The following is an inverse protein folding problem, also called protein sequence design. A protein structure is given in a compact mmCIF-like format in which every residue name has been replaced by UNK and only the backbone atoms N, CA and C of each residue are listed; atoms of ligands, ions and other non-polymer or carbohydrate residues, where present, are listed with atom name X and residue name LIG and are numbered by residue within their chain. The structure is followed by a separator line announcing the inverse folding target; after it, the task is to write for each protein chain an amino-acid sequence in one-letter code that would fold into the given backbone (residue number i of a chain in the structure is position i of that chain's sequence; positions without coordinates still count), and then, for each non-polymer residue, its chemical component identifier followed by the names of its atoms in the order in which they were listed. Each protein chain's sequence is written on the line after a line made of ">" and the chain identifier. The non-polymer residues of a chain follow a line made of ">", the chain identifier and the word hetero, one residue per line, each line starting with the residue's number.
data_IF_365733668363
#
_entry.id   IF_365733668363
#
_cell.length_a   1.000
_cell.length_b   1.000
_cell.length_c   1.000
_cell.angle_alpha   90.00
_cell.angle_beta   90.00
_cell.angle_gamma   90.00
#
_symmetry.space_group_name_H-M   'P 1'
#
loop_
_entity.id
_entity.type
_entity.pdbx_description
1 polymer ?
#
# COMPACT_ATOMS: atom_id res chain seq x y z
N UNK A 1 -36.65 22.80 -22.79
CA UNK A 1 -36.74 22.06 -21.67
C UNK A 1 -36.63 23.59 -20.56
N UNK A 2 -37.79 23.52 -19.27
CA UNK A 2 -37.59 24.18 -18.96
C UNK A 2 -35.96 24.41 -17.71
N UNK A 3 -35.65 25.46 -17.42
CA UNK A 3 -34.13 25.65 -16.71
C UNK A 3 -34.62 24.53 -14.85
N UNK A 4 -33.64 24.67 -13.98
CA UNK A 4 -34.09 24.47 -12.81
C UNK A 4 -34.51 25.69 -12.10
N UNK A 5 -34.36 26.76 -12.73
CA UNK A 5 -34.76 27.86 -11.62
C UNK A 5 -36.17 28.08 -12.02
N UNK A 6 -36.84 27.95 -13.27
CA UNK A 6 -37.69 27.97 -13.92
C UNK A 6 -38.96 26.92 -13.47
N UNK A 7 -38.32 25.80 -12.93
CA UNK A 7 -39.01 24.88 -12.45
C UNK A 7 -39.21 25.12 -10.77
N UNK A 8 -38.48 25.43 -9.84
CA UNK A 8 -38.57 26.19 -9.06
C UNK A 8 -39.79 27.82 -8.72
N UNK A 9 -39.47 28.28 -9.67
CA UNK A 9 -40.26 29.54 -9.65
C UNK A 9 -41.82 28.85 -9.90
N UNK A 10 -41.75 27.45 -10.79
CA UNK A 10 -43.44 27.04 -10.82
C UNK A 10 -43.63 26.41 -9.60
N UNK A 11 -42.68 25.78 -8.51
CA UNK A 11 -42.86 25.26 -7.36
C UNK A 11 -43.38 26.69 -6.54
N UNK A 12 -42.61 27.39 -7.00
CA UNK A 12 -43.37 28.71 -5.86
C UNK A 12 -44.77 29.36 -6.09
N UNK A 13 -45.07 29.30 -7.29
CA UNK A 13 -46.41 29.80 -7.87
C UNK A 13 -46.95 29.19 -7.59
N UNK A 14 -47.21 27.63 -7.49
CA UNK A 14 -48.47 26.32 -6.45
C UNK A 14 -47.96 26.33 -5.34
N UNK A 15 -47.43 26.66 -4.38
CA UNK A 15 -47.07 26.96 -3.18
C UNK A 15 -48.18 28.45 -2.64
N UNK A 16 -47.97 29.14 -3.38
CA UNK A 16 -48.50 30.42 -2.94
C UNK A 16 -50.24 29.96 -3.58
N UNK A 17 -50.47 29.49 -4.46
CA UNK A 17 -51.89 28.95 -4.74
C UNK A 17 -52.40 28.30 -3.39
N UNK A 18 -51.77 27.43 -2.73
CA UNK A 18 -51.88 26.31 -1.51
C UNK A 18 -52.53 26.99 -0.59
N UNK A 19 -51.31 27.74 -0.43
CA UNK A 19 -51.59 29.02 0.72
C UNK A 19 -52.73 30.02 0.64
N UNK A 20 -53.03 30.93 -0.31
CA UNK A 20 -54.00 31.11 -0.76
C UNK A 20 -55.48 30.81 -0.42
N UNK A 21 -55.64 29.28 -0.71
CA UNK A 21 -56.84 28.16 -0.45
C UNK A 21 -56.98 28.21 1.46
N UNK A 22 -55.81 28.29 2.21
CA UNK A 22 -55.62 28.10 3.04
C UNK A 22 -56.18 29.14 3.66
N UNK A 23 -55.66 30.46 4.02
CA UNK A 23 -55.68 31.99 3.69
C UNK A 23 -57.63 32.20 3.38
N UNK A 24 -57.90 31.69 2.35
CA UNK A 24 -59.49 32.13 2.14
C UNK A 24 -60.17 31.32 3.27
N UNK A 25 -59.91 30.27 3.49
CA UNK A 25 -60.35 29.45 5.27
C UNK A 25 -60.42 29.70 5.98
N UNK A 26 -59.50 30.24 7.04
CA UNK A 26 -59.51 31.16 7.94
C UNK A 26 -60.31 32.66 7.99
N UNK A 27 -59.70 33.60 6.93
CA UNK A 27 -60.68 34.85 6.82
C UNK A 27 -62.21 33.97 6.45
N UNK A 28 -62.74 33.01 6.33
CA UNK A 28 -63.92 32.67 6.79
C UNK A 28 -64.59 32.14 8.21
N UNK A 29 -63.59 31.59 8.50
CA UNK A 29 -63.21 30.60 9.55
C UNK A 29 -64.07 30.07 9.35
N UNK A 30 -64.04 28.86 8.43
CA UNK A 30 -64.55 27.74 8.05
C UNK A 30 -63.80 26.84 8.02
N UNK A 31 -64.05 25.43 8.27
CA UNK A 31 -63.14 24.27 7.53
C UNK A 31 -63.02 24.69 5.95
N UNK A 32 -62.18 23.39 5.40
CA UNK A 32 -61.83 23.38 3.89
C UNK A 32 -63.06 22.69 3.42
N UNK A 33 -63.90 23.38 2.12
CA UNK A 33 -64.60 22.47 1.17
C UNK A 33 -64.20 20.84 1.08
N UNK A 34 -65.15 19.80 0.59
CA UNK A 34 -63.91 19.01 0.09
C UNK A 34 -63.95 19.00 -1.22
N UNK A 35 -64.44 20.57 -2.10
CA UNK A 35 -63.81 20.70 -3.33
C UNK A 35 -62.71 21.60 -3.43
N UNK A 36 -62.05 22.12 -2.21
CA UNK A 36 -60.89 23.21 -1.74
C UNK A 36 -59.86 21.32 -1.81
N UNK A 37 -60.12 20.63 -0.73
CA UNK A 37 -59.14 20.08 -0.21
C UNK A 37 -58.86 18.92 -1.66
N UNK A 38 -59.66 18.47 -2.25
CA UNK A 38 -59.26 17.93 -3.65
C UNK A 38 -58.75 18.76 -4.20
N UNK A 39 -58.53 20.30 -4.72
CA UNK A 39 -57.93 21.44 -5.23
C UNK A 39 -56.65 20.96 -4.30
N UNK A 40 -56.23 21.39 -3.21
CA UNK A 40 -55.12 21.43 -2.74
C UNK A 40 -54.63 20.02 -2.81
N UNK A 41 -55.13 19.11 -2.70
CA UNK A 41 -54.57 17.86 -2.97
C UNK A 41 -53.87 17.82 -4.11
N UNK A 42 -54.32 17.95 -5.31
CA UNK A 42 -53.91 18.21 -6.75
C UNK A 42 -52.83 18.90 -6.91
N UNK A 43 -52.68 20.19 -6.29
CA UNK A 43 -51.48 20.91 -6.16
C UNK A 43 -50.21 20.72 -5.48
N UNK A 44 -50.72 19.70 -4.15
CA UNK A 44 -49.51 19.11 -3.57
C UNK A 44 -48.69 18.10 -4.63
N UNK A 45 -49.67 17.31 -5.19
CA UNK A 45 -48.95 16.25 -6.08
C UNK A 45 -48.49 16.70 -7.26
N UNK A 46 -49.01 18.04 -7.71
CA UNK A 46 -48.13 18.44 -8.97
C UNK A 46 -46.75 19.25 -7.95
N UNK A 47 -46.67 19.50 -7.03
CA UNK A 47 -45.54 20.43 -6.17
C UNK A 47 -44.71 19.17 -6.25
N UNK A 48 -44.80 17.64 -5.53
CA UNK A 48 -44.30 16.51 -5.64
C UNK A 48 -43.68 16.39 -6.61
N UNK A 49 -44.32 16.08 -8.11
CA UNK A 49 -43.79 15.54 -8.95
C UNK A 49 -42.68 17.04 -9.34
N UNK A 50 -43.66 18.14 -9.70
CA UNK A 50 -41.85 19.24 -10.18
C UNK A 50 -40.73 18.81 -8.98
N UNK A 51 -41.32 18.60 -7.63
CA UNK A 51 -39.79 18.49 -7.26
C UNK A 51 -38.87 17.30 -7.27
N UNK A 52 -39.46 16.16 -7.78
CA UNK A 52 -38.67 15.16 -8.45
C UNK A 52 -37.96 15.31 -9.73
N UNK A 53 -38.27 16.02 -10.79
CA UNK A 53 -37.82 16.98 -11.99
C UNK A 53 -36.57 17.55 -11.36
N UNK A 54 -36.75 18.19 -10.50
CA UNK A 54 -35.34 19.50 -9.99
C UNK A 54 -34.31 18.75 -9.40
N UNK A 55 -34.47 17.18 -8.71
CA UNK A 55 -34.07 16.45 -7.90
C UNK A 55 -32.89 15.81 -9.00
N UNK A 56 -33.88 14.95 -9.95
CA UNK A 56 -33.16 14.60 -11.09
C UNK A 56 -32.25 15.23 -11.92
N UNK A 57 -32.73 16.72 -12.18
CA UNK A 57 -32.12 17.78 -12.82
C UNK A 57 -30.71 18.04 -11.95
N UNK A 58 -30.98 18.58 -10.88
CA UNK A 58 -30.18 18.66 -10.16
C UNK A 58 -28.70 17.22 -9.83
N UNK A 59 -29.06 16.30 -9.67
CA UNK A 59 -28.23 15.00 -9.52
C UNK A 59 -27.40 15.11 -11.45
N UNK A 60 -28.60 15.39 -12.23
CA UNK A 60 -27.64 15.39 -13.72
C UNK A 60 -26.51 16.49 -13.69
N UNK A 61 -26.75 17.48 -13.65
CA UNK A 61 -25.83 18.90 -13.42
C UNK A 61 -24.63 18.24 -12.39
N UNK A 62 -24.88 17.11 -11.52
CA UNK A 62 -23.73 17.31 -10.04
C UNK A 62 -22.43 16.30 -10.91
N UNK A 63 -23.22 15.12 -11.45
CA UNK A 63 -22.95 13.98 -11.97
C UNK A 63 -21.92 14.75 -13.83
N UNK A 64 -22.58 16.10 -14.36
CA UNK A 64 -22.15 16.52 -15.75
C UNK A 64 -20.85 17.59 -14.57
N UNK A 65 -20.86 18.14 -13.50
CA UNK A 65 -19.72 19.22 -13.25
C UNK A 65 -18.80 17.33 -12.83
N UNK A 66 -19.12 16.94 -11.93
CA UNK A 66 -18.21 15.89 -12.23
C UNK A 66 -16.97 15.19 -12.65
N UNK A 67 -17.78 14.99 -13.99
CA UNK A 67 -17.40 14.78 -15.51
C UNK A 67 -16.27 15.28 -16.04
N UNK A 68 -17.09 16.72 -16.33
CA UNK A 68 -16.06 18.25 -16.44
C UNK A 68 -15.27 18.52 -16.00
N UNK A 69 -15.11 18.32 -14.24
CA UNK A 69 -13.68 18.18 -13.76
C UNK A 69 -13.20 17.65 -13.70
N UNK A 70 -13.22 15.86 -13.90
CA UNK A 70 -12.38 15.18 -14.52
C UNK A 70 -11.49 15.15 -15.95
N UNK A 71 -12.36 15.95 -17.15
CA UNK A 71 -11.13 15.98 -18.26
C UNK A 71 -10.92 17.13 -17.67
N UNK A 72 -11.03 18.53 -17.20
CA UNK A 72 -10.20 19.18 -17.30
C UNK A 72 -9.04 18.94 -16.00
N UNK A 73 -9.01 18.28 -15.05
CA UNK A 73 -7.91 17.86 -14.23
C UNK A 73 -7.17 17.24 -14.77
N UNK A 74 -7.55 16.17 -16.24
CA UNK A 74 -6.58 15.34 -16.73
C UNK A 74 -5.68 16.59 -17.80
N UNK A 75 -6.31 17.19 -18.16
CA UNK A 75 -5.61 17.93 -19.22
C UNK A 75 -4.53 19.30 -18.52
N UNK A 76 -4.86 19.39 -17.27
CA UNK A 76 -4.26 20.49 -16.26
C UNK A 76 -3.49 19.82 -15.13
N UNK A 77 -3.15 18.40 -15.69
CA UNK A 77 -2.06 17.81 -14.48
C UNK A 77 -1.01 17.87 -15.74
N UNK A 78 -1.31 17.70 -16.92
CA UNK A 78 -0.23 18.26 -17.55
C UNK A 78 0.77 19.53 -18.11
N UNK A 79 -0.04 20.90 -17.02
CA UNK A 79 0.39 22.16 -17.39
C UNK A 79 0.09 22.88 -15.78
N UNK A 80 1.41 23.14 -15.06
CA UNK A 80 1.22 23.50 -13.85
C UNK A 80 0.50 22.82 -12.53
N UNK A 81 1.50 22.18 -11.94
CA UNK A 81 1.27 22.46 -10.44
C UNK A 81 1.55 23.95 -9.83
N UNK A 82 -0.19 24.06 -9.54
CA UNK A 82 -0.47 25.41 -8.90
C UNK A 82 -0.69 25.47 -6.97
N UNK A 83 0.48 26.27 -6.85
CA UNK A 83 0.58 26.03 -5.12
C UNK A 83 -0.61 26.56 -4.59
N UNK A 84 -0.99 25.55 -3.85
CA UNK A 84 -1.30 25.58 -2.70
C UNK A 84 -1.30 27.11 -1.63
N UNK A 85 -1.63 28.42 -1.89
CA UNK A 85 -1.44 29.35 -0.89
C UNK A 85 -1.91 29.20 0.36
N UNK A 86 -1.04 28.61 1.47
CA UNK A 86 -1.37 28.03 2.79
C UNK A 86 -0.71 29.88 3.20
N UNK A 87 -1.58 30.53 4.34
CA UNK A 87 -1.66 31.71 3.61
C UNK A 87 -0.41 32.39 5.12
N UNK A 88 0.88 31.89 4.69
CA UNK A 88 2.18 32.45 5.40
C UNK A 88 3.31 33.31 4.48
N UNK A 89 2.56 34.51 4.25
CA UNK A 89 3.57 35.27 3.14
C UNK A 89 5.09 34.99 3.56
N UNK A 90 5.84 35.13 2.45
CA UNK A 90 6.84 35.24 2.40
C UNK A 90 7.95 34.36 2.20
N UNK A 91 7.78 32.91 2.01
CA UNK A 91 9.19 32.35 1.54
C UNK A 91 8.88 31.65 0.08
N UNK A 92 9.63 31.67 -0.22
CA UNK A 92 9.84 31.16 -1.62
C UNK A 92 9.99 29.68 -1.74
N UNK A 93 9.32 28.39 -2.37
CA UNK A 93 10.08 26.99 -2.12
C UNK A 93 10.49 26.66 -3.65
N UNK A 94 11.57 25.88 -3.18
CA UNK A 94 12.03 25.83 -5.10
C UNK A 94 11.05 24.52 -5.31
N UNK A 95 11.27 24.96 -7.02
CA UNK A 95 10.51 24.16 -7.98
C UNK A 95 11.03 22.85 -8.12
N UNK A 96 11.91 22.80 -7.92
CA UNK A 96 12.28 21.21 -8.35
C UNK A 96 13.34 20.71 -7.29
N UNK A 97 13.81 19.19 -6.89
CA UNK A 97 14.79 18.48 -6.50
C UNK A 97 15.76 19.54 -6.91
N UNK A 98 15.79 19.14 -8.09
CA UNK A 98 17.27 19.36 -9.16
C UNK A 98 17.87 20.93 -8.74
N UNK A 99 17.08 22.22 -8.27
CA UNK A 99 17.56 23.65 -8.27
C UNK A 99 17.81 23.23 -7.20
N UNK A 100 17.23 23.00 -5.95
CA UNK A 100 17.29 22.93 -4.75
C UNK A 100 18.68 22.18 -4.69
N UNK A 101 19.13 20.59 -4.95
CA UNK A 101 20.28 20.53 -5.44
C UNK A 101 21.76 21.47 -5.67
N UNK A 102 21.25 21.67 -6.77
CA UNK A 102 22.07 22.94 -7.50
C UNK A 102 22.23 24.70 -6.58
N UNK A 103 21.19 24.74 -5.91
CA UNK A 103 21.37 25.92 -4.80
C UNK A 103 22.21 25.42 -3.53
N UNK A 104 22.12 24.60 -2.98
CA UNK A 104 23.39 23.60 -1.89
C UNK A 104 24.68 23.27 -2.83
N UNK A 105 24.66 23.46 -3.67
CA UNK A 105 26.18 23.18 -4.18
C UNK A 105 26.75 24.76 -4.53
N UNK A 106 26.22 25.34 -4.59
CA UNK A 106 26.48 26.99 -5.30
C UNK A 106 26.53 27.17 -3.77
N UNK A 107 25.96 27.09 -2.88
CA UNK A 107 26.34 27.55 -1.37
C UNK A 107 27.56 27.34 -0.65
N UNK A 108 27.77 25.92 -1.13
CA UNK A 108 28.65 24.97 -0.83
C UNK A 108 30.15 25.55 -1.33
N UNK A 109 30.36 25.91 -2.64
CA UNK A 109 31.40 26.95 -3.13
C UNK A 109 31.54 28.17 -2.47
N UNK A 110 33.61 28.10 -2.50
CA UNK A 110 34.19 29.04 -1.79
C UNK A 110 33.99 30.67 -2.50
N UNK A 111 33.04 31.34 -1.53
CA UNK A 111 32.20 32.66 -2.18
C UNK A 111 31.02 32.40 -2.90
N UNK A 112 30.59 31.67 -2.77
CA UNK A 112 29.19 30.70 -3.62
C UNK A 112 28.29 31.85 -2.36
N UNK A 113 27.28 32.59 -3.63
CA UNK A 113 25.77 33.23 -2.47
C UNK A 113 24.59 32.12 -1.90
N UNK A 114 25.02 32.24 -0.71
CA UNK A 114 23.65 30.95 -0.25
C UNK A 114 22.20 31.03 -0.65
N UNK A 115 21.59 30.84 -1.27
CA UNK A 115 20.03 30.67 -1.44
C UNK A 115 19.06 31.02 -0.07
N UNK A 116 18.79 31.63 0.02
CA UNK A 116 17.78 31.92 1.18
C UNK A 116 16.58 30.99 1.69
N UNK A 117 16.68 30.27 0.26
CA UNK A 117 15.45 29.04 0.01
C UNK A 117 15.80 28.37 0.98
N UNK A 118 17.19 27.72 1.22
CA UNK A 118 17.96 26.69 1.52
C UNK A 118 17.48 26.73 3.27
N UNK A 119 17.32 28.32 3.91
CA UNK A 119 17.15 28.11 5.33
C UNK A 119 15.75 27.78 5.47
N UNK A 120 14.84 28.29 4.65
CA UNK A 120 13.28 27.71 4.89
C UNK A 120 12.69 26.56 4.65
N UNK A 121 14.15 25.80 4.04
CA UNK A 121 13.27 24.38 4.03
C UNK A 121 13.80 23.42 5.37
N UNK A 122 14.59 23.85 6.20
CA UNK A 122 15.05 23.83 7.55
C UNK A 122 14.50 23.68 8.86
N UNK A 123 12.91 24.53 8.75
CA UNK A 123 12.29 24.54 9.46
C UNK A 123 10.78 24.27 9.78
N UNK A 124 10.20 23.46 9.34
CA UNK A 124 9.54 22.36 9.24
C UNK A 124 9.63 20.86 10.14
N UNK A 125 10.60 20.97 10.75
CA UNK A 125 10.92 19.59 11.60
C UNK A 125 12.65 19.19 12.23
N UNK A 126 12.78 19.73 13.17
CA UNK A 126 13.68 19.71 14.76
C UNK A 126 14.95 20.08 13.75
N UNK A 127 14.86 21.52 13.68
CA UNK A 127 16.34 22.45 13.86
C UNK A 127 17.50 21.61 14.92
N UNK A 128 18.58 21.00 14.68
CA UNK A 128 19.66 20.73 14.97
C UNK A 128 20.73 20.67 14.62
N UNK A 129 20.79 21.45 13.06
CA UNK A 129 22.41 21.03 12.44
C UNK A 129 22.62 22.86 12.18
N UNK A 130 23.22 23.39 13.16
CA UNK A 130 23.86 24.23 12.26
C UNK A 130 24.88 23.88 11.22
N UNK A 131 24.38 25.12 9.75
CA UNK A 131 25.33 24.61 8.61
C UNK A 131 26.75 24.90 8.28
N UNK A 132 27.36 24.65 10.07
CA UNK A 132 28.68 24.72 9.67
C UNK A 132 29.35 23.55 8.98
N UNK A 133 28.84 22.43 9.20
CA UNK A 133 29.32 21.20 8.32
C UNK A 133 28.56 20.47 7.25
N UNK A 134 28.33 21.55 6.85
CA UNK A 134 27.62 21.58 5.07
C UNK A 134 26.49 20.71 5.17
N UNK A 135 25.83 19.83 5.89
CA UNK A 135 24.61 19.35 5.70
C UNK A 135 23.56 20.69 5.44
N UNK A 136 22.76 19.69 4.17
CA UNK A 136 21.63 20.84 3.99
C UNK A 136 20.09 19.42 3.49
N UNK A 137 19.31 19.80 4.38
CA UNK A 137 18.07 19.07 4.39
C UNK A 137 17.50 19.21 2.91
N UNK A 138 17.00 18.37 2.33
CA UNK A 138 15.65 18.52 1.17
C UNK A 138 14.99 18.71 1.67
N UNK A 139 14.06 19.81 0.73
CA UNK A 139 12.52 19.63 0.65
C UNK A 139 11.41 18.87 1.02
N UNK A 140 10.38 18.92 2.39
CA UNK A 140 9.58 17.70 2.36
C UNK A 140 8.92 16.75 1.67
N UNK A 141 8.32 17.91 0.55
CA UNK A 141 7.29 17.86 -0.89
C UNK A 141 8.47 16.45 -1.72
N UNK A 142 9.48 16.79 -1.59
CA UNK A 142 10.34 16.05 -2.53
C UNK A 142 10.79 14.58 -2.19
N UNK A 143 11.12 14.84 -0.86
CA UNK A 143 11.26 13.43 0.11
C UNK A 143 10.06 12.57 -0.19
N UNK A 144 8.67 13.37 0.05
CA UNK A 144 7.55 12.27 0.10
C UNK A 144 6.97 11.61 -1.34
N UNK A 145 7.40 12.44 -2.52
CA UNK A 145 7.72 11.95 -3.88
C UNK A 145 8.68 10.95 -3.77
N UNK A 146 9.78 10.93 -3.51
CA UNK A 146 10.77 9.63 -3.92
C UNK A 146 10.20 8.43 -2.82
N UNK A 147 9.13 8.46 -1.73
CA UNK A 147 9.14 7.59 -0.89
C UNK A 147 7.97 6.51 -1.64
N UNK A 148 6.88 7.84 -2.80
CA UNK A 148 5.80 7.06 -3.23
C UNK A 148 6.10 6.15 -4.50
N UNK A 149 7.43 6.69 -4.82
CA UNK A 149 7.85 6.10 -6.00
C UNK A 149 8.93 5.00 -6.04
N UNK A 150 9.37 4.74 -5.13
CA UNK A 150 10.06 3.95 -4.13
C UNK A 150 8.88 2.61 -3.82
N UNK A 151 7.53 2.65 -3.29
CA UNK A 151 6.63 1.56 -2.85
C UNK A 151 6.31 1.23 -4.05
N UNK A 152 5.78 2.51 -5.16
CA UNK A 152 5.11 1.78 -5.99
C UNK A 152 5.92 0.87 -6.83
N UNK A 153 7.33 0.84 -7.18
CA UNK A 153 8.41 0.65 -8.08
C UNK A 153 8.62 -0.96 -7.20
N UNK A 154 8.31 -1.46 -6.00
CA UNK A 154 8.60 -2.13 -5.31
C UNK A 154 7.50 -3.40 -5.35
N UNK A 155 7.71 -4.87 -5.67
CA UNK A 155 7.18 -5.94 -5.94
C UNK A 155 5.97 -6.17 -4.72
N UNK A 156 6.66 -6.30 -3.41
CA UNK A 156 6.20 -6.79 -2.26
C UNK A 156 5.69 -6.12 -1.24
N UNK A 157 6.77 -4.84 -0.90
CA UNK A 157 6.19 -3.91 -0.03
C UNK A 157 4.74 -3.06 -0.41
N UNK A 158 3.97 -2.98 -1.35
CA UNK A 158 2.75 -2.34 -1.74
C UNK A 158 1.75 -3.65 -0.99
N UNK A 159 2.41 -5.16 -0.93
CA UNK A 159 0.98 -6.01 -0.22
C UNK A 159 1.24 -6.29 0.96
N UNK A 160 2.40 -5.44 1.34
CA UNK A 160 1.93 -5.83 2.93
C UNK A 160 1.26 -5.18 3.75
N UNK A 161 1.36 -5.00 4.89
CA UNK A 161 -0.15 -4.37 5.70
C UNK A 161 1.25 -3.20 6.47
N UNK A 162 1.01 -2.16 5.78
CA UNK A 162 1.65 -0.53 6.33
C UNK A 162 1.50 -0.20 7.84
N UNK A 163 2.41 -0.29 8.59
CA UNK A 163 2.34 0.61 9.84
C UNK A 163 3.06 1.63 10.17
N UNK A 164 2.38 2.81 9.92
CA UNK A 164 3.23 3.65 9.91
C UNK A 164 3.53 4.69 11.77
N UNK A 165 4.85 5.01 11.44
CA UNK A 165 4.85 5.30 12.59
C UNK A 165 5.07 6.51 12.99
N UNK A 166 5.09 7.50 14.00
CA UNK A 166 5.33 9.07 14.12
C UNK A 166 6.60 9.22 14.35
N UNK A 167 6.27 10.37 14.13
CA UNK A 167 7.75 11.68 13.53
C UNK A 167 9.03 11.29 14.81
N UNK A 168 8.48 10.97 16.01
CA UNK A 168 9.23 11.46 17.30
C UNK A 168 9.39 9.91 18.14
N UNK A 169 9.09 8.67 17.23
CA UNK A 169 9.47 7.07 17.77
C UNK A 169 10.16 6.98 16.72
N UNK A 170 11.25 6.13 17.50
CA UNK A 170 11.83 4.89 16.34
C UNK A 170 11.77 3.40 16.32
N UNK A 171 10.39 3.31 17.11
CA UNK A 171 9.84 1.49 17.69
C UNK A 171 8.29 1.34 18.09
N UNK A 172 7.59 0.90 17.58
CA UNK A 172 6.64 0.74 17.63
C UNK A 172 6.47 -0.96 18.24
N UNK A 173 5.32 -1.09 19.31
CA UNK A 173 4.34 -1.96 20.35
C UNK A 173 3.55 -2.24 19.63
N UNK A 174 3.08 -3.21 19.27
CA UNK A 174 1.58 -3.55 18.25
C UNK A 174 1.19 -4.80 19.62
N UNK A 175 0.39 -4.99 20.03
CA UNK A 175 -0.20 -6.56 20.76
C UNK A 175 -0.66 -7.32 20.24
N UNK A 176 -0.50 -8.34 19.68
CA UNK A 176 -0.42 -9.70 18.95
C UNK A 176 -1.16 -10.80 20.19
N UNK A 177 -1.89 -11.24 18.99
CA UNK A 177 -2.64 -12.68 20.14
C UNK A 177 -1.62 -13.39 19.98
N UNK A 178 -1.45 -14.47 20.98
CA UNK A 178 -0.47 -15.76 20.88
C UNK A 178 -1.31 -17.05 21.20
N UNK A 179 -1.20 -17.52 19.43
CA UNK A 179 -1.53 -18.51 19.29
C UNK A 179 -0.75 -19.64 18.36
N UNK A 180 -0.32 -20.74 18.71
CA UNK A 180 0.63 -21.62 18.23
C UNK A 180 -0.65 -22.47 17.52
N UNK A 181 -1.65 -23.16 17.77
CA UNK A 181 -2.54 -24.36 17.92
C UNK A 181 -3.87 -23.97 18.11
N UNK A 182 -4.90 -24.66 17.01
CA UNK A 182 -6.08 -24.67 17.50
C UNK A 182 -6.77 -25.56 17.84
N UNK A 183 -6.04 -26.73 18.23
CA UNK A 183 -6.51 -28.10 18.34
C UNK A 183 -7.60 -27.85 19.73
N UNK A 184 -8.04 -27.08 20.75
CA UNK A 184 -8.43 -26.95 21.69
C UNK A 184 -8.80 -25.78 22.07
N UNK A 185 -8.54 -24.65 21.87
CA UNK A 185 -8.57 -23.14 21.67
C UNK A 185 -8.16 -21.99 20.60
N UNK A 186 -8.85 -21.21 20.47
CA UNK A 186 -8.60 -19.85 19.60
C UNK A 186 -8.68 -18.85 20.46
N UNK A 187 -8.05 -17.76 19.05
CA UNK A 187 -7.51 -16.36 19.57
C UNK A 187 -6.76 -16.07 20.88
N UNK A 188 -5.63 -17.41 21.20
CA UNK A 188 -4.59 -17.23 21.93
C UNK A 188 -4.78 -17.91 23.02
N UNK A 189 -6.23 -18.76 23.41
CA UNK A 189 -6.64 -19.66 24.67
C UNK A 189 -7.86 -19.41 25.26
N UNK A 190 -9.04 -18.83 24.02
CA UNK A 190 -10.28 -18.53 24.39
C UNK A 190 -10.90 -19.97 23.83
N UNK A 191 -11.89 -21.03 24.82
CA UNK A 191 -12.56 -21.55 24.78
C UNK A 191 -13.87 -20.97 24.54
N UNK A 192 -15.04 -21.79 23.87
CA UNK A 192 -16.28 -21.82 23.66
C UNK A 192 -16.95 -23.00 23.88
N UNK A 193 -18.08 -23.19 24.55
CA UNK A 193 -18.93 -24.65 24.81
C UNK A 193 -20.24 -24.61 24.52
N UNK A 194 -20.62 -25.65 24.20
CA UNK A 194 -22.22 -25.64 24.13
C UNK A 194 -22.50 -26.28 25.53
N UNK A 195 -23.23 -25.25 26.31
CA UNK A 195 -23.26 -26.23 27.45
C UNK A 195 -25.06 -26.00 28.06
N UNK A 196 -25.42 -27.07 28.44
CA UNK A 196 -26.93 -27.40 28.89
C UNK A 196 -27.43 -26.23 30.21
N UNK A 197 -28.56 -26.45 30.52
CA UNK A 197 -28.62 -25.59 31.84
C UNK A 197 -28.02 -25.95 33.09
N UNK A 198 -27.67 -24.83 33.78
CA UNK A 198 -27.00 -24.59 34.88
C UNK A 198 -25.74 -25.77 35.12
N UNK A 199 -24.86 -25.60 33.80
CA UNK A 199 -23.51 -26.64 33.30
C UNK A 199 -22.80 -25.41 33.33
N UNK A 200 -21.75 -25.61 34.55
CA UNK A 200 -20.60 -24.62 34.67
C UNK A 200 -19.52 -24.65 33.58
N UNK A 201 -19.16 -23.19 32.91
CA UNK A 201 -18.22 -23.69 32.06
C UNK A 201 -16.99 -23.26 32.37
N UNK A 202 -15.96 -23.71 31.71
CA UNK A 202 -14.21 -23.86 32.54
C UNK A 202 -13.79 -22.08 31.89
N UNK A 203 -13.19 -21.78 32.99
CA UNK A 203 -12.81 -20.26 32.65
C UNK A 203 -11.55 -20.30 31.36
N UNK A 204 -11.53 -19.78 30.46
CA UNK A 204 -10.73 -19.31 29.69
C UNK A 204 -9.71 -17.63 29.78
N UNK A 205 -8.32 -17.73 29.41
CA UNK A 205 -7.62 -16.89 29.70
C UNK A 205 -6.82 -16.57 28.72
N UNK A 206 -6.88 -15.39 27.71
CA UNK A 206 -6.46 -15.03 26.02
C UNK A 206 -5.02 -14.98 26.86
N UNK A 207 -3.88 -15.48 26.05
CA UNK A 207 -2.81 -15.00 25.97
C UNK A 207 -2.53 -13.93 24.99
N UNK A 208 -1.77 -12.79 25.35
CA UNK A 208 -1.25 -11.63 24.37
C UNK A 208 0.31 -11.76 24.43
N UNK A 209 1.31 -11.49 22.74
CA UNK A 209 2.12 -11.54 22.54
C UNK A 209 2.36 -9.97 21.62
N UNK A 210 3.65 -9.36 22.42
CA UNK A 210 4.36 -8.23 21.76
C UNK A 210 4.74 -7.96 20.89
N UNK A 211 4.50 -7.69 19.48
CA UNK A 211 5.26 -7.51 18.55
C UNK A 211 5.71 -5.90 18.89
N UNK A 212 7.08 -6.27 18.61
CA UNK A 212 8.24 -5.14 18.63
C UNK A 212 8.94 -5.19 17.27
N UNK A 213 8.65 -3.87 16.37
CA UNK A 213 8.94 -3.35 15.37
C UNK A 213 10.51 -1.94 15.93
N UNK A 214 11.72 -2.38 15.77
CA UNK A 214 12.84 -1.08 15.99
C UNK A 214 12.97 -0.46 14.79
N UNK A 215 12.82 0.35 14.09
CA UNK A 215 13.38 0.77 13.21
C UNK A 215 14.90 0.83 12.37
N UNK A 216 15.11 0.37 11.60
CA UNK A 216 16.65 0.29 11.18
C UNK A 216 16.42 0.87 10.12
N UNK A 217 18.24 1.23 9.50
CA UNK A 217 18.41 2.28 8.58
C UNK A 217 18.86 1.73 7.40
N UNK A 218 18.28 2.05 6.49
CA UNK A 218 18.66 1.86 4.93
C UNK A 218 18.96 3.19 4.32
N UNK A 219 20.59 2.72 3.85
CA UNK A 219 20.85 4.09 3.37
C UNK A 219 21.19 4.15 2.24
N UNK A 220 21.45 5.22 1.07
CA UNK A 220 22.16 4.95 -0.26
C UNK A 220 22.96 6.09 -0.27
N UNK A 221 23.71 5.97 -0.94
CA UNK A 221 24.75 7.26 -1.04
C UNK A 221 25.14 7.16 -2.46
N UNK A 222 25.17 7.79 -3.41
CA UNK A 222 25.42 8.49 -4.65
C UNK A 222 26.47 10.11 -4.47
N UNK A 223 27.70 9.38 -5.85
CA UNK A 223 28.70 10.56 -6.04
C UNK A 223 28.31 11.48 -7.27
N UNK A 224 28.15 12.55 -7.13
CA UNK A 224 28.18 13.33 -7.94
C UNK A 224 28.78 14.48 -8.72
N UNK A 225 29.39 14.07 -10.40
CA UNK A 225 30.28 15.22 -10.56
C UNK A 225 30.06 16.53 -10.87
N UNK A 226 30.50 17.59 -10.77
CA UNK A 226 30.47 18.91 -11.21
C UNK A 226 29.45 19.07 -12.42
N UNK A 227 30.26 18.16 -13.12
CA UNK A 227 29.52 18.53 -14.26
C UNK A 227 28.50 18.02 -14.40
N UNK A 228 28.18 16.72 -13.97
CA UNK A 228 26.74 16.59 -13.57
C UNK A 228 25.26 17.65 -13.05
N UNK A 229 25.78 17.95 -12.07
CA UNK A 229 25.49 18.93 -11.29
C UNK A 229 25.17 20.25 -12.12
N UNK A 230 25.95 20.97 -13.21
CA UNK A 230 25.48 21.63 -14.00
C UNK A 230 24.00 21.69 -15.32
N UNK A 231 23.78 20.08 -14.78
CA UNK A 231 22.39 20.09 -15.40
C UNK A 231 21.24 19.42 -14.38
N UNK A 232 20.68 20.53 -13.84
CA UNK A 232 19.72 20.14 -12.42
C UNK A 232 19.03 19.14 -12.93
N UNK A 233 18.28 18.84 -13.95
CA UNK A 233 16.81 18.35 -15.02
C UNK A 233 17.63 16.72 -14.69
N UNK A 234 19.25 16.82 -15.53
CA UNK A 234 19.74 14.96 -15.55
C UNK A 234 19.73 14.53 -14.65
N UNK A 235 20.22 15.54 -13.17
CA UNK A 235 20.71 14.93 -12.11
C UNK A 235 18.75 14.58 -11.20
N UNK A 236 18.04 15.41 -11.46
CA UNK A 236 16.88 15.21 -10.74
C UNK A 236 16.37 13.43 -11.39
N UNK A 237 16.02 13.52 -12.53
CA UNK A 237 15.70 12.41 -13.46
C UNK A 237 16.60 11.34 -12.86
N UNK A 238 17.17 11.13 -12.61
CA UNK A 238 18.62 10.12 -12.59
C UNK A 238 18.32 9.81 -11.06
N UNK A 239 18.04 10.32 -9.99
CA UNK A 239 17.98 10.35 -8.76
C UNK A 239 16.50 9.93 -8.26
N UNK A 240 15.39 10.23 -9.04
CA UNK A 240 14.25 9.47 -8.55
C UNK A 240 13.96 8.75 -9.72
N UNK A 241 14.88 7.64 -10.41
CA UNK A 241 14.67 6.15 -10.68
C UNK A 241 15.14 5.68 -10.58
N UNK A 242 17.11 5.96 -9.76
CA UNK A 242 17.63 4.82 -9.44
C UNK A 242 17.42 4.73 -7.51
N UNK A 243 17.43 5.79 -6.91
CA UNK A 243 17.23 5.47 -5.40
C UNK A 243 16.12 4.79 -5.27
N UNK A 244 14.89 5.22 -6.09
CA UNK A 244 13.66 4.39 -5.67
C UNK A 244 13.94 2.48 -6.16
N UNK A 245 14.14 2.65 -7.01
CA UNK A 245 14.13 1.52 -7.53
C UNK A 245 15.49 0.72 -6.96
N UNK A 246 16.45 1.22 -6.37
CA UNK A 246 17.11 0.43 -5.43
C UNK A 246 16.79 -0.16 -4.41
N UNK A 247 16.51 1.18 -3.37
CA UNK A 247 15.83 0.77 -2.57
C UNK A 247 14.43 0.20 -1.91
N UNK A 248 13.78 0.03 -3.26
CA UNK A 248 12.25 -1.06 -3.78
C UNK A 248 13.02 -2.28 -3.79
N UNK A 249 13.97 -2.58 -4.31
CA UNK A 249 14.54 -3.92 -4.57
C UNK A 249 15.14 -4.38 -3.04
N UNK A 250 16.14 -3.28 -2.49
CA UNK A 250 16.61 -4.08 -1.07
C UNK A 250 15.28 -4.29 -0.05
N UNK A 251 14.18 -3.69 0.42
CA UNK A 251 13.24 -3.59 0.82
C UNK A 251 12.41 -5.07 0.77
N UNK A 252 12.34 -4.88 -0.66
CA UNK A 252 11.39 -6.12 -1.09
C UNK A 252 12.24 -7.75 -0.62
N UNK A 253 13.81 -7.11 -1.18
CA UNK A 253 14.60 -8.53 -0.01
C UNK A 253 14.97 -8.77 0.89
N UNK A 254 14.54 -7.58 1.87
CA UNK A 254 14.47 -7.54 3.27
C UNK A 254 13.35 -8.17 3.88
N UNK A 255 12.74 -8.24 3.16
CA UNK A 255 11.02 -8.97 3.23
C UNK A 255 11.03 -10.57 2.89
N UNK A 256 11.56 -10.68 1.81
CA UNK A 256 12.22 -12.54 1.96
C UNK A 256 12.69 -12.94 2.82
N UNK A 257 14.49 -12.53 2.68
CA UNK A 257 15.45 -12.78 3.47
C UNK A 257 15.97 -12.35 4.55
N UNK A 258 15.48 -11.29 4.78
CA UNK A 258 16.41 -10.45 6.01
C UNK A 258 16.18 -11.40 7.27
N UNK A 259 17.63 -11.34 8.21
CA UNK A 259 17.84 -11.53 9.58
C UNK A 259 17.60 -11.19 10.51
N UNK A 260 16.91 -9.75 10.11
CA UNK A 260 15.78 -9.61 11.90
C UNK A 260 16.87 -8.65 12.54
N UNK A 261 18.32 -8.55 12.06
CA UNK A 261 19.51 -8.25 13.08
C UNK A 261 19.82 -6.89 12.45
N UNK A 262 19.53 -5.40 12.53
CA UNK A 262 19.65 -4.45 11.47
C UNK A 262 19.37 -4.28 10.18
N UNK A 263 18.00 -5.11 9.80
CA UNK A 263 17.37 -5.29 8.82
C UNK A 263 15.87 -5.63 9.09
N UNK A 264 14.82 -5.67 8.52
CA UNK A 264 13.45 -6.54 8.67
C UNK A 264 13.42 -7.92 8.63
N UNK A 265 12.75 -8.45 9.62
CA UNK A 265 12.78 -10.23 9.76
C UNK A 265 12.22 -10.07 8.50
N UNK A 266 12.92 -10.78 7.62
CA UNK A 266 12.14 -11.79 6.58
C UNK A 266 11.18 -12.74 6.59
N UNK A 267 10.62 -13.54 5.34
CA UNK A 267 9.80 -14.95 5.56
C UNK A 267 10.70 -15.78 5.47
N UNK A 268 11.63 -16.10 5.30
CA UNK A 268 12.17 -17.50 5.19
C UNK A 268 12.86 -17.76 6.38
N UNK A 269 13.54 -16.40 6.91
CA UNK A 269 14.15 -16.52 8.41
C UNK A 269 13.08 -16.95 9.07
N UNK A 270 11.68 -16.63 9.07
CA UNK A 270 10.68 -16.47 10.17
C UNK A 270 10.49 -17.65 10.60
N UNK A 271 10.31 -17.64 11.96
CA UNK A 271 9.74 -18.83 12.92
C UNK A 271 8.06 -19.17 12.32
N UNK A 272 7.39 -18.68 11.53
CA UNK A 272 6.15 -18.81 10.93
C UNK A 272 6.45 -19.35 9.42
N UNK A 273 7.02 -19.81 9.15
CA UNK A 273 7.32 -20.30 7.49
C UNK A 273 6.79 -21.71 7.89
N UNK A 274 6.19 -22.35 6.94
CA UNK A 274 6.04 -23.98 6.78
C UNK A 274 6.86 -24.44 5.57
N UNK A 275 8.17 -25.04 5.64
CA UNK A 275 8.41 -25.72 4.25
C UNK A 275 7.97 -27.18 4.20
N UNK A 276 7.72 -27.25 2.89
CA UNK A 276 7.38 -28.57 2.54
C UNK A 276 8.52 -29.40 1.93
N UNK A 277 8.77 -30.30 2.35
CA UNK A 277 10.00 -31.35 1.65
C UNK A 277 9.62 -32.28 0.45
N UNK A 278 10.55 -32.48 0.08
CA UNK A 278 10.75 -32.87 -1.23
C UNK A 278 9.68 -34.02 -1.69
N UNK A 279 9.20 -34.80 -2.58
CA UNK A 279 8.71 -36.23 -2.19
C UNK A 279 9.89 -37.36 -2.48
N UNK A 280 9.46 -38.22 -2.09
CA UNK A 280 9.95 -39.56 -1.97
C UNK A 280 10.92 -40.18 -3.77
N UNK A 281 12.00 -40.20 -4.14
CA UNK A 281 12.39 -39.94 -5.14
C UNK A 281 12.50 -38.77 -6.26
N UNK A 282 11.66 -37.98 -6.09
CA UNK A 282 11.86 -36.24 -6.58
C UNK A 282 13.80 -36.45 -6.89
N UNK A 283 13.98 -35.79 -7.97
CA UNK A 283 15.17 -35.19 -8.27
C UNK A 283 15.72 -33.97 -7.91
N UNK A 284 17.02 -34.18 -7.91
CA UNK A 284 17.42 -32.96 -7.15
C UNK A 284 17.22 -31.54 -8.10
N UNK A 285 16.60 -30.32 -7.60
CA UNK A 285 16.65 -29.33 -7.87
C UNK A 285 15.44 -29.20 -9.15
N UNK A 286 14.27 -29.73 -8.95
CA UNK A 286 13.02 -29.94 -9.31
C UNK A 286 11.95 -29.42 -8.71
N UNK A 287 10.78 -28.90 -9.64
CA UNK A 287 9.47 -28.63 -9.08
C UNK A 287 8.38 -29.58 -9.64
N UNK A 288 7.74 -30.63 -9.07
CA UNK A 288 6.83 -31.47 -9.26
C UNK A 288 5.31 -30.80 -8.60
N UNK A 289 4.49 -31.62 -9.23
CA UNK A 289 2.84 -31.20 -9.18
C UNK A 289 2.62 -31.14 -7.50
N UNK A 290 3.06 -31.91 -7.33
CA UNK A 290 2.74 -32.55 -5.80
C UNK A 290 3.46 -31.79 -4.36
N UNK A 291 4.40 -31.16 -5.02
CA UNK A 291 5.17 -29.98 -3.94
C UNK A 291 4.03 -29.25 -4.00
N UNK A 292 3.58 -28.60 -4.94
CA UNK A 292 2.64 -27.04 -5.29
C UNK A 292 1.59 -27.55 -4.52
N UNK A 293 0.75 -28.64 -4.52
CA UNK A 293 -0.47 -29.22 -4.01
C UNK A 293 -0.31 -29.25 -2.46
N UNK A 294 0.65 -29.71 -1.99
CA UNK A 294 1.15 -30.02 -0.75
C UNK A 294 1.37 -28.34 0.18
N UNK A 295 1.80 -27.71 -0.73
CA UNK A 295 2.16 -26.36 -0.63
C UNK A 295 0.71 -25.37 -0.40
N UNK A 296 -0.47 -26.00 -1.18
CA UNK A 296 -1.37 -25.14 -1.42
C UNK A 296 -2.55 -25.68 0.13
N UNK A 297 -2.29 -26.65 0.43
CA UNK A 297 -2.77 -27.21 1.78
C UNK A 297 -2.33 -26.88 2.92
N UNK A 298 -1.05 -26.52 3.14
CA UNK A 298 -0.35 -25.97 4.14
C UNK A 298 -0.61 -24.09 4.11
N UNK A 299 -1.24 -23.55 3.49
CA UNK A 299 -1.81 -21.89 3.88
C UNK A 299 -3.04 -21.73 4.83
N UNK A 300 -3.22 -20.98 5.40
CA UNK A 300 -4.20 -20.78 5.78
C UNK A 300 -5.86 -20.52 4.57
N UNK A 301 -6.72 -21.56 5.19
CA UNK A 301 -7.48 -21.02 4.18
C UNK A 301 -8.02 -19.73 4.11
N UNK A 302 -8.79 -18.87 4.88
CA UNK A 302 -8.78 -17.09 4.56
C UNK A 302 -7.76 -16.89 3.91
N UNK A 303 -6.05 -17.08 3.82
CA UNK A 303 -5.26 -16.56 3.28
C UNK A 303 -4.91 -16.77 2.19
N UNK A 304 -5.96 -18.25 1.35
CA UNK A 304 -5.21 -18.51 -0.10
C UNK A 304 -6.23 -17.28 -0.73
N UNK A 305 -7.37 -16.96 -0.55
CA UNK A 305 -7.77 -15.81 -1.62
C UNK A 305 -7.09 -14.57 -1.63
N UNK A 306 -5.88 -14.27 -0.98
CA UNK A 306 -4.86 -13.33 -1.43
C UNK A 306 -3.65 -13.42 -1.57
N UNK A 307 -3.35 -14.84 -1.23
CA UNK A 307 -1.87 -15.39 -1.38
C UNK A 307 -1.75 -15.54 -3.15
N UNK A 308 -0.27 -15.18 -3.34
CA UNK A 308 0.09 -15.32 -4.43
C UNK A 308 1.53 -15.78 -4.51
N UNK A 309 1.96 -16.88 -5.77
CA UNK A 309 2.79 -17.52 -5.66
C UNK A 309 4.14 -16.34 -6.36
N UNK A 310 5.26 -16.42 -5.41
CA UNK A 310 6.45 -15.85 -5.42
C UNK A 310 7.49 -16.95 -5.91
N UNK A 311 7.70 -16.35 -7.49
CA UNK A 311 9.16 -17.69 -7.69
C UNK A 311 9.95 -16.78 -8.61
N UNK A 312 11.32 -17.72 -8.15
CA UNK A 312 12.47 -17.16 -8.86
C UNK A 312 12.05 -17.15 -10.52
N UNK A 313 12.86 -16.33 -11.44
CA UNK A 313 12.22 -16.81 -12.73
C UNK A 313 13.24 -17.89 -13.35
N UNK A 314 14.07 -18.30 -12.61
CA UNK A 314 15.05 -19.74 -13.27
C UNK A 314 13.93 -20.58 -13.08
N UNK A 315 13.01 -21.02 -12.04
CA UNK A 315 11.98 -22.04 -12.11
C UNK A 315 10.70 -22.02 -12.81
N UNK A 316 10.75 -20.85 -13.67
CA UNK A 316 9.90 -20.96 -14.95
C UNK A 316 9.76 -22.26 -15.24
N UNK A 317 10.58 -22.44 -16.24
CA UNK A 317 10.61 -23.43 -16.81
C UNK A 317 10.34 -24.90 -16.18
N UNK A 318 10.43 -25.02 -15.36
CA UNK A 318 10.37 -26.02 -14.24
C UNK A 318 8.79 -26.21 -14.40
N UNK A 319 8.10 -25.27 -14.08
CA UNK A 319 6.86 -24.84 -13.78
C UNK A 319 5.95 -24.98 -15.41
N UNK A 320 6.38 -25.35 -16.29
CA UNK A 320 5.66 -25.20 -17.75
C UNK A 320 6.12 -26.46 -18.18
N UNK A 321 7.00 -27.07 -17.82
CA UNK A 321 7.24 -28.27 -17.82
C UNK A 321 6.54 -29.68 -17.03
N UNK A 322 5.85 -28.97 -15.87
CA UNK A 322 5.50 -29.88 -14.95
C UNK A 322 3.75 -30.20 -15.24
N UNK A 323 3.84 -31.47 -14.85
CA UNK A 323 3.03 -32.46 -15.67
C UNK A 323 2.58 -33.03 -14.28
N UNK A 324 1.01 -33.42 -14.16
CA UNK A 324 0.40 -34.74 -13.25
C UNK A 324 0.19 -35.95 -14.20
N UNK A 325 0.96 -36.88 -13.73
CA UNK A 325 1.39 -38.13 -14.53
C UNK A 325 -0.44 -38.75 -14.96
N UNK A 326 -1.17 -39.02 -16.32
CA UNK A 326 -2.47 -39.63 -16.43
C UNK A 326 -2.29 -40.90 -17.09
N UNK A 327 -2.56 -41.90 -16.73
CA UNK A 327 -2.15 -43.06 -17.57
C UNK A 327 -0.46 -42.91 -18.45
N UNK A 328 -0.59 -43.13 -19.26
CA UNK A 328 0.83 -43.22 -19.94
C UNK A 328 1.10 -41.55 -20.02
N UNK A 329 -0.13 -40.81 -20.50
CA UNK A 329 0.36 -39.41 -20.73
C UNK A 329 0.51 -38.67 -19.41
N UNK A 330 0.97 -37.55 -19.78
CA UNK A 330 1.22 -36.62 -18.54
C UNK A 330 -0.09 -35.25 -19.16
N UNK A 331 -0.45 -34.57 -18.47
CA UNK A 331 -1.80 -33.32 -18.17
C UNK A 331 -0.62 -32.10 -17.87
N UNK A 332 -0.46 -31.10 -18.46
CA UNK A 332 0.46 -30.04 -17.96
C UNK A 332 -0.64 -29.06 -16.93
N UNK A 333 0.02 -28.95 -15.72
CA UNK A 333 -0.79 -28.13 -14.35
C UNK A 333 -0.49 -26.96 -15.20
N UNK A 334 0.81 -25.99 -15.36
CA UNK A 334 0.73 -24.90 -15.40
C UNK A 334 0.28 -24.49 -17.05
N UNK A 335 0.16 -23.53 -17.43
CA UNK A 335 -0.20 -23.30 -18.88
C UNK A 335 -1.07 -21.97 -18.60
N UNK A 336 -0.30 -21.05 -19.30
CA UNK A 336 -0.96 -19.48 -19.26
C UNK A 336 -1.84 -18.84 -20.16
N UNK A 337 -2.72 -18.50 -19.60
CA UNK A 337 -4.24 -18.56 -20.74
C UNK A 337 -3.86 -18.07 -22.21
N UNK A 338 -3.66 -19.08 -22.93
CA UNK A 338 -3.74 -19.00 -24.61
C UNK A 338 -2.33 -19.78 -25.59
N UNK A 339 -1.49 -19.98 -24.18
CA UNK A 339 -0.93 -20.93 -24.35
C UNK A 339 0.87 -20.04 -24.44
N UNK A 340 1.50 -20.82 -25.25
CA UNK A 340 3.41 -19.73 -25.05
C UNK A 340 3.07 -18.66 -25.73
N UNK A 341 1.83 -18.12 -26.26
CA UNK A 341 1.76 -16.97 -27.29
C UNK A 341 1.46 -15.86 -26.83
N UNK A 342 1.08 -16.12 -25.67
CA UNK A 342 0.02 -14.97 -25.34
C UNK A 342 0.93 -14.29 -23.34
N UNK A 343 0.41 -14.13 -22.47
CA UNK A 343 0.56 -13.56 -21.18
C UNK A 343 1.91 -14.95 -20.69
N UNK A 344 3.21 -14.26 -20.48
CA UNK A 344 4.46 -14.75 -19.91
C UNK A 344 3.85 -16.12 -18.32
N UNK A 345 3.12 -14.81 -17.96
CA UNK A 345 2.35 -15.42 -16.52
C UNK A 345 0.98 -15.43 -16.58
N UNK A 346 0.39 -16.86 -15.77
CA UNK A 346 -0.36 -17.52 -15.36
C UNK A 346 -0.89 -17.40 -14.19
N UNK A 347 -1.61 -18.36 -13.93
CA UNK A 347 -2.19 -18.80 -12.22
C UNK A 347 -2.14 -20.01 -12.22
N UNK A 348 -1.41 -20.10 -10.72
CA UNK A 348 -1.34 -21.76 -10.63
C UNK A 348 -2.04 -21.83 -9.12
N UNK A 349 -3.08 -23.40 -9.33
CA UNK A 349 -3.85 -22.99 -8.51
C UNK A 349 -4.95 -21.67 -8.14
N UNK A 350 -5.66 -21.13 -8.96
CA UNK A 350 -6.04 -20.04 -9.31
C UNK A 350 -5.14 -18.76 -8.72
N UNK A 351 -4.08 -18.83 -8.35
CA UNK A 351 -3.09 -18.00 -7.92
C UNK A 351 -2.49 -17.12 -8.65
N UNK A 352 -2.33 -15.50 -9.14
CA UNK A 352 -1.22 -15.40 -9.84
C UNK A 352 0.03 -15.96 -9.23
N UNK A 353 0.74 -16.36 -10.42
CA UNK A 353 2.42 -16.49 -10.52
C UNK A 353 3.19 -15.22 -10.48
N UNK A 354 4.08 -14.80 -9.58
CA UNK A 354 4.71 -13.68 -9.74
C UNK A 354 6.64 -13.81 -9.88
N UNK A 355 6.42 -13.77 -11.03
CA UNK A 355 8.28 -13.97 -11.14
C UNK A 355 9.11 -12.66 -9.99
N UNK A 356 10.33 -12.92 -8.81
CA UNK A 356 10.61 -12.24 -8.35
C UNK A 356 12.50 -12.44 -7.95
N UNK A 357 12.62 -11.69 -8.52
CA UNK A 357 14.61 -11.90 -8.32
C UNK A 357 14.80 -12.52 -6.95
N UNK A 358 14.13 -11.50 -6.20
CA UNK A 358 15.00 -11.64 -4.59
C UNK A 358 14.21 -13.65 -4.18
N UNK A 359 14.13 -14.53 -4.75
CA UNK A 359 13.48 -15.90 -4.52
C UNK A 359 15.00 -16.06 -4.40
N UNK A 360 14.61 -17.39 -4.00
CA UNK A 360 16.09 -18.43 -4.05
C UNK A 360 16.48 -19.02 -5.63
N UNK A 361 17.40 -19.26 -5.49
CA UNK A 361 18.23 -20.14 -6.63
C UNK A 361 16.78 -21.56 -6.76
N UNK A 362 16.88 -22.21 -7.75
CA UNK A 362 16.38 -23.77 -8.10
C UNK A 362 16.76 -24.54 -7.27
N UNK A 363 16.24 -25.43 -6.35
CA UNK A 363 16.51 -26.27 -5.59
C UNK A 363 16.98 -25.68 -3.96
N UNK A 364 17.02 -24.28 -3.57
CA UNK A 364 16.81 -23.87 -2.41
C UNK A 364 15.80 -23.43 -1.51
N UNK A 365 15.80 -23.51 -0.64
CA UNK A 365 14.29 -22.84 0.13
C UNK A 365 13.40 -21.84 -0.05
N UNK A 366 12.49 -21.38 -0.73
CA UNK A 366 11.86 -20.31 -0.99
C UNK A 366 12.73 -20.03 -2.18
N UNK A 367 12.62 -20.62 -3.79
CA UNK A 367 13.06 -20.80 -5.27
C UNK A 367 11.47 -20.65 -5.42
N UNK A 368 10.30 -21.16 -4.85
CA UNK A 368 8.54 -20.84 -4.82
C UNK A 368 8.22 -20.74 -3.38
N UNK A 369 7.62 -19.58 -3.34
CA UNK A 369 7.01 -19.61 -2.29
C UNK A 369 5.47 -18.94 -2.71
N UNK A 370 4.65 -19.52 -1.45
CA UNK A 370 3.30 -19.31 -1.69
C UNK A 370 2.60 -18.24 -0.50
N UNK A 371 2.83 -16.66 -1.02
CA UNK A 371 2.84 -15.61 0.67
C UNK A 371 1.61 -14.92 0.39
N UNK A 372 0.95 -14.61 1.40
CA UNK A 372 -0.36 -13.75 1.38
C UNK A 372 0.41 -12.83 2.70
N UNK A 373 0.92 -11.68 1.84
CA UNK A 373 1.51 -10.70 2.66
C UNK A 373 1.47 -10.04 3.39
N UNK A 374 -0.13 -9.70 3.29
CA UNK A 374 -0.88 -9.26 4.53
C UNK A 374 -0.82 -9.68 6.00
N UNK A 375 -0.18 -10.94 6.22
CA UNK A 375 0.47 -11.78 7.21
C UNK A 375 1.65 -10.43 7.58
N UNK A 376 2.36 -10.10 6.74
CA UNK A 376 3.80 -9.16 7.37
C UNK A 376 3.73 -7.71 7.59
N UNK A 377 4.08 -7.22 8.57
CA UNK A 377 3.37 -5.91 8.88
C UNK A 377 4.88 -5.20 8.53
N UNK A 378 4.83 -4.04 7.78
CA UNK A 378 5.68 -3.18 7.42
C UNK A 378 5.80 -2.05 7.95
N UNK A 379 7.10 -1.56 8.87
CA UNK A 379 6.63 -0.71 9.51
C UNK A 379 7.76 1.05 8.90
N UNK A 380 6.88 1.91 9.19
CA UNK A 380 7.73 2.80 8.24
C UNK A 380 8.28 4.34 8.85
N UNK A 381 8.81 5.01 8.52
CA UNK A 381 8.80 6.87 9.93
C UNK A 381 9.22 7.27 8.75
N UNK A 382 8.02 8.59 8.82
CA UNK A 382 8.14 9.44 7.72
C UNK A 382 8.63 9.20 6.40
N UNK A 383 9.27 10.51 5.73
CA UNK A 383 9.92 9.99 4.54
C UNK A 383 11.10 9.57 4.25
N UNK A 384 12.04 9.34 3.35
CA UNK A 384 13.56 9.43 2.89
C UNK A 384 13.78 10.57 3.05
N UNK A 385 15.03 10.53 4.01
CA UNK A 385 15.81 11.49 4.08
C UNK A 385 16.68 12.08 3.14
N UNK A 386 16.97 13.28 3.10
CA UNK A 386 17.90 13.32 1.94
C UNK A 386 19.13 14.80 2.63
N UNK A 387 20.50 14.17 2.64
CA UNK A 387 21.42 15.23 3.10
C UNK A 387 22.58 14.87 1.62
N UNK A 388 22.98 16.08 1.84
CA UNK A 388 24.34 16.25 0.49
C UNK A 388 25.54 16.82 1.65
N UNK A 389 26.38 16.37 0.95
CA UNK A 389 28.08 16.91 1.28
C UNK A 389 28.94 16.69 0.61
N UNK A 390 29.96 17.94 0.47
CA UNK A 390 30.81 18.44 -0.52
C UNK A 390 32.06 18.33 0.13
N UNK A 391 32.21 17.98 1.37
CA UNK A 391 33.97 17.49 2.11
C UNK A 391 34.03 16.37 2.19
N UNK A 392 33.69 15.37 1.54
CA UNK A 392 33.89 14.34 1.49
C UNK A 392 34.68 13.88 0.74
N UNK A 393 35.19 14.09 -1.10
CA UNK A 393 35.43 14.22 -1.96
C UNK A 393 36.14 15.11 -2.19
N UNK A 394 36.82 16.18 -1.43
CA UNK A 394 37.10 17.43 -1.49
C UNK A 394 38.30 17.73 -2.65
N UNK A 395 39.25 16.59 -3.03
CA UNK A 395 40.40 16.06 -3.55
C UNK A 395 39.99 15.76 -5.03
N UNK A 396 38.81 15.34 -5.00
CA UNK A 396 38.29 14.90 -6.64
C UNK A 396 37.36 15.37 -7.50
N UNK A 397 36.44 16.36 -6.55
CA UNK A 397 35.55 17.71 -7.35
C UNK A 397 34.22 17.09 -7.46
N UNK A 398 33.81 15.88 -6.29
CA UNK A 398 32.89 15.16 -6.81
C UNK A 398 31.93 15.71 -5.36
N UNK A 399 30.43 15.02 -5.38
CA UNK A 399 29.88 15.80 -4.53
C UNK A 399 28.83 14.61 -3.61
N UNK A 400 28.72 14.42 -3.01
CA UNK A 400 27.96 13.34 -2.16
C UNK A 400 26.58 13.52 -1.51
N UNK A 401 26.03 12.97 -2.16
CA UNK A 401 24.16 12.57 -1.74
C UNK A 401 24.04 11.36 -0.78
N UNK A 402 23.50 11.51 -0.31
CA UNK A 402 23.25 10.60 1.28
C UNK A 402 21.22 10.65 1.15
N UNK A 403 21.09 9.38 0.94
CA UNK A 403 19.33 8.98 1.33
C UNK A 403 19.57 8.00 2.59
N UNK A 404 18.46 8.39 3.54
CA UNK A 404 18.41 7.61 4.56
C UNK A 404 16.48 7.13 4.61
N UNK A 405 16.29 6.09 4.82
CA UNK A 405 14.87 5.16 4.69
C UNK A 405 15.10 4.76 6.28
N UNK A 406 14.37 5.01 6.97
CA UNK A 406 14.03 4.53 8.27
C UNK A 406 12.97 3.09 8.60
N UNK A 407 13.02 2.01 8.47
CA UNK A 407 12.35 0.78 7.94
C UNK A 407 12.18 -0.53 8.85
N UNK A 408 11.28 -0.74 9.21
CA UNK A 408 11.35 -2.33 9.69
C UNK A 408 10.10 -2.89 9.53
N UNK A 409 9.99 -4.73 9.37
CA UNK A 409 9.16 -5.55 9.51
C UNK A 409 9.29 -6.67 9.67
N UNK A 410 7.90 -7.54 10.04
CA UNK A 410 8.07 -8.87 10.52
C UNK A 410 6.75 -9.15 10.32
N UNK A 411 6.62 -10.57 9.93
CA UNK A 411 5.53 -11.16 10.52
C UNK A 411 4.52 -11.05 11.70
N UNK A 412 3.31 -11.26 11.60
CA UNK A 412 2.44 -11.09 12.49
C UNK A 412 2.24 -12.30 13.32
N UNK A 413 2.39 -13.16 12.57
CA UNK A 413 2.56 -14.49 13.43
C UNK A 413 4.21 -15.12 13.91
N UNK A 414 4.72 -15.30 15.38
CA UNK A 414 5.89 -15.86 15.42
C UNK A 414 6.12 -17.65 15.06
N UNK A 415 4.77 -18.20 14.87
CA UNK A 415 5.09 -19.67 14.76
C UNK A 415 4.04 -20.17 13.82
N UNK A 416 3.97 -21.40 12.97
CA UNK A 416 2.98 -21.97 12.24
C UNK A 416 2.11 -22.33 13.38
N UNK A 417 0.84 -22.33 13.05
CA UNK A 417 -0.24 -22.55 13.79
C UNK A 417 -0.77 -24.03 13.56
N UNK A 418 -0.48 -25.16 14.50
CA UNK A 418 -1.40 -26.30 14.15
C UNK A 418 -3.33 -26.00 14.28
N UNK A 419 -4.10 -26.66 12.83
CA UNK A 419 -4.97 -26.80 12.69
C UNK A 419 -6.32 -27.55 13.84
N UNK A 420 -7.41 -27.08 13.72
CA UNK A 420 -8.40 -27.89 14.68
C UNK A 420 -8.45 -28.84 14.47
N UNK A 421 -8.55 -29.92 12.97
CA UNK A 421 -8.56 -31.13 12.83
C UNK A 421 -7.40 -31.09 11.87
N UNK A 422 -6.25 -31.62 12.16
CA UNK A 422 -5.15 -32.11 11.45
C UNK A 422 -4.10 -32.73 12.50
N UNK A 423 -3.34 -33.64 11.72
CA UNK A 423 -2.47 -34.59 12.08
C UNK A 423 -0.88 -33.96 13.05
N UNK A 424 -0.08 -34.32 13.68
CA UNK A 424 0.99 -33.74 13.99
C UNK A 424 1.76 -32.07 12.89
N UNK A 425 1.60 -33.38 11.55
CA UNK A 425 2.63 -32.42 10.40
C UNK A 425 1.92 -31.69 9.56
N UNK A 426 0.67 -31.04 10.18
CA UNK A 426 -0.19 -30.33 9.23
C UNK A 426 -0.47 -28.92 9.75
N UNK A 427 0.72 -28.25 10.11
CA UNK A 427 0.92 -27.04 10.86
C UNK A 427 0.40 -25.88 9.27
N UNK A 428 -0.31 -25.07 9.48
CA UNK A 428 -0.65 -23.84 8.24
C UNK A 428 0.02 -22.62 8.85
N UNK A 429 0.39 -21.65 7.75
CA UNK A 429 0.99 -20.53 7.80
C UNK A 429 0.35 -19.44 6.76
N UNK A 430 0.93 -18.16 6.99
CA UNK A 430 0.91 -17.50 5.79
C UNK A 430 1.90 -17.58 5.15
N UNK A 431 2.66 -17.74 4.82
CA UNK A 431 3.85 -18.55 4.32
C UNK A 431 4.44 -19.48 3.85
N UNK A 432 4.42 -19.94 3.11
CA UNK A 432 4.71 -21.44 2.76
C UNK A 432 5.79 -21.53 1.88
N UNK A 433 7.02 -22.42 1.89
CA UNK A 433 7.87 -22.42 0.80
C UNK A 433 8.20 -24.07 0.78
N UNK A 434 9.12 -23.86 -0.51
CA UNK A 434 9.54 -25.63 -0.49
C UNK A 434 10.87 -25.38 0.04
N UNK A 435 11.24 -26.62 0.98
CA UNK A 435 12.60 -27.53 1.22
C UNK A 435 13.57 -27.24 -0.10
N UNK A 436 14.66 -27.31 0.26
CA UNK A 436 15.67 -27.46 -0.56
C UNK A 436 15.64 -29.45 -0.68
N UNK A 437 15.98 -29.08 -2.15
CA UNK A 437 16.30 -30.55 -2.59
C UNK A 437 16.91 -30.56 -3.96
#
# INVERSE_FOLDING_TARGET
>A
MKTISQYKEDVSALMEKCTAIDAKAQNESRDLSESELALKNELLDAIEDTNKIVATLERQERIHKNLSVSEDETRKKAKTVKEVKDGREGKERFSSLGQQLVAVVNASRRGGSVDPRLFNAAADGLASSVPTDGGFLVQQDFVDGLLQDMIATGILAPKCRPQPISSNSNSIKINGVDETSRASTRYGGIKGYWADEASEATKSKPKFRKIELNLHKLMGICYATDELLADAAALEGFIRNAFPSEFAFLVDDAIIRGTGAGQPLGILNSGCLVTVTKETGQDADTIVAENVIKMSSRIFASSYLNANWYVNQMCMPQLYTMSIAVGTGGQLVFMPPGGLNQSPYGTLLGRPVIPIEQASALGDVGDIILADLNGYILAQKGGVQADVSIHVEFLTDQQVFRFILRIDGQPVRASALTPYKGGAGATQSHFVALAAR
#
